data_IF_747414402123
#
_entry.id   IF_747414402123
#
_cell.length_a   1.000
_cell.length_b   1.000
_cell.length_c   1.000
_cell.angle_alpha   90.00
_cell.angle_beta   90.00
_cell.angle_gamma   90.00
#
_symmetry.space_group_name_H-M   'P 1'
#
loop_
_entity.id
_entity.type
_entity.pdbx_description
1 polymer ?
#
# COMPACT_ATOMS: atom_id res chain seq x y z
N UNK A 1 3.62 6.65 9.47
CA UNK A 1 2.37 5.98 9.36
C UNK A 1 2.25 5.68 7.87
N UNK A 2 2.15 4.04 8.10
CA UNK A 2 2.05 3.60 6.99
C UNK A 2 0.28 2.99 6.02
N UNK A 3 -0.20 3.97 5.45
CA UNK A 3 -2.16 4.19 4.90
C UNK A 3 -1.71 3.48 3.44
N UNK A 4 -2.27 2.34 3.57
CA UNK A 4 -2.79 1.29 2.55
C UNK A 4 -1.63 1.37 1.82
N UNK A 5 -0.20 1.41 2.02
CA UNK A 5 1.01 1.78 1.08
C UNK A 5 1.56 -0.16 1.09
N UNK A 6 1.62 -0.93 -0.12
CA UNK A 6 2.36 -2.29 -0.02
C UNK A 6 3.57 -1.79 -0.05
N UNK A 7 4.53 -3.15 0.42
CA UNK A 7 6.10 -3.42 0.91
C UNK A 7 6.73 -4.37 -0.04
N UNK A 8 6.04 -5.15 -0.58
CA UNK A 8 6.30 -6.55 -1.21
C UNK A 8 5.33 -7.35 -2.10
N UNK A 9 4.17 -7.67 -1.45
CA UNK A 9 3.30 -8.68 -2.36
C UNK A 9 3.35 -7.59 -3.79
N UNK A 10 2.78 -6.47 -3.32
CA UNK A 10 2.56 -5.24 -4.02
C UNK A 10 3.24 -4.98 -5.40
N UNK A 11 4.17 -5.55 -5.33
CA UNK A 11 5.12 -5.05 -6.50
C UNK A 11 5.77 -6.67 -7.26
N UNK A 12 5.20 -7.77 -6.74
CA UNK A 12 5.43 -9.14 -7.72
C UNK A 12 3.92 -9.02 -8.54
N UNK A 13 4.82 -9.67 -9.98
CA UNK A 13 3.93 -10.07 -10.90
C UNK A 13 2.36 -10.14 -10.54
N UNK A 14 1.81 -11.26 -10.20
CA UNK A 14 0.95 -11.76 -10.22
C UNK A 14 -0.10 -10.98 -8.98
N UNK A 15 -0.08 -9.79 -8.36
CA UNK A 15 -0.52 -8.82 -7.64
C UNK A 15 -0.48 -7.82 -8.67
N UNK A 16 0.44 -7.47 -9.45
CA UNK A 16 0.60 -5.84 -9.91
C UNK A 16 0.19 -5.97 -11.39
N UNK A 17 0.71 -7.27 -12.41
CA UNK A 17 -0.34 -7.00 -13.75
C UNK A 17 -1.56 -6.84 -13.50
N UNK A 18 -2.07 -7.46 -12.86
CA UNK A 18 -4.28 -7.47 -13.26
C UNK A 18 -4.32 -5.82 -12.91
N UNK A 19 -3.39 -5.54 -11.53
CA UNK A 19 -3.73 -3.95 -11.31
C UNK A 19 -3.82 -2.94 -12.83
N UNK A 20 -2.20 -3.41 -13.27
CA UNK A 20 -1.80 -2.02 -14.05
C UNK A 20 -2.54 -2.21 -15.65
N UNK A 21 -3.50 -3.50 -15.92
CA UNK A 21 -4.06 -3.75 -16.92
C UNK A 21 -5.62 -3.31 -16.62
N UNK A 22 -6.12 -3.03 -15.54
CA UNK A 22 -7.38 -2.48 -15.46
C UNK A 22 -7.32 -0.57 -16.13
N UNK A 23 -8.28 -0.59 -16.72
CA UNK A 23 -9.06 0.52 -17.20
C UNK A 23 -9.09 1.29 -16.24
N UNK A 24 -8.10 2.76 -16.30
CA UNK A 24 -8.84 4.30 -15.55
C UNK A 24 -10.31 4.37 -14.93
N UNK A 25 -10.91 4.06 -15.33
CA UNK A 25 -12.06 4.23 -15.10
C UNK A 25 -12.55 3.34 -13.98
N UNK A 26 -11.68 2.63 -13.16
CA UNK A 26 -11.63 1.62 -12.03
C UNK A 26 -10.95 2.85 -10.96
N UNK A 27 -9.73 3.40 -11.36
CA UNK A 27 -8.93 4.67 -10.35
C UNK A 27 -9.79 6.06 -10.02
N UNK A 28 -9.49 6.78 -9.64
CA UNK A 28 -10.01 8.29 -9.41
C UNK A 28 -8.85 8.80 -10.36
N UNK A 29 -7.79 8.60 -10.69
CA UNK A 29 -7.33 9.48 -11.78
C UNK A 29 -6.62 9.77 -13.39
N UNK A 30 -8.27 9.77 -13.46
CA UNK A 30 -8.79 9.87 -15.21
C UNK A 30 -8.07 9.32 -16.20
N UNK A 31 -7.98 10.68 -17.31
CA UNK A 31 -7.91 9.61 -18.44
C UNK A 31 -6.43 8.85 -18.75
N UNK A 32 -5.45 9.00 -17.70
CA UNK A 32 -3.99 8.30 -17.41
C UNK A 32 -4.26 7.06 -16.82
N UNK A 33 -3.87 5.81 -17.91
CA UNK A 33 -3.69 4.60 -17.23
C UNK A 33 -2.90 4.42 -16.15
N UNK A 34 -2.92 3.46 -14.93
CA UNK A 34 -2.16 3.19 -13.58
C UNK A 34 -0.71 2.98 -14.70
N UNK A 35 -0.79 2.17 -15.61
CA UNK A 35 0.52 1.90 -16.42
C UNK A 35 1.28 2.77 -16.72
N UNK A 36 1.04 4.13 -17.77
CA UNK A 36 1.20 5.11 -18.29
C UNK A 36 1.91 5.81 -16.95
N UNK A 37 1.35 6.12 -15.80
CA UNK A 37 1.56 6.62 -14.47
C UNK A 37 3.39 6.14 -14.05
N UNK A 38 2.69 4.96 -13.93
CA UNK A 38 4.16 4.03 -13.21
C UNK A 38 5.21 3.77 -14.57
N UNK A 39 5.14 3.60 -15.48
CA UNK A 39 5.71 4.17 -16.52
C UNK A 39 6.83 5.28 -16.71
N UNK A 40 5.93 6.39 -16.46
CA UNK A 40 6.64 7.51 -16.36
C UNK A 40 7.56 7.32 -15.19
N UNK A 41 6.99 7.20 -14.05
CA UNK A 41 7.86 7.41 -12.50
C UNK A 41 9.01 6.63 -12.81
N UNK A 42 8.83 5.54 -13.27
CA UNK A 42 10.17 4.21 -13.22
C UNK A 42 10.63 4.59 -14.97
N UNK A 43 10.59 5.70 -15.50
CA UNK A 43 11.55 6.07 -16.96
C UNK A 43 11.31 4.23 -17.73
N UNK A 44 10.53 3.86 -17.63
CA UNK A 44 10.14 3.01 -18.94
C UNK A 44 9.36 3.13 -19.43
N UNK A 45 9.08 1.93 -20.75
CA UNK A 45 8.01 2.22 -21.90
C UNK A 45 6.80 1.07 -21.99
N UNK A 46 7.08 0.30 -20.94
CA UNK A 46 6.11 -0.74 -21.67
C UNK A 46 5.59 -1.78 -20.13
N UNK A 47 4.30 -2.17 -20.05
CA UNK A 47 4.42 -3.28 -19.09
C UNK A 47 5.28 -4.24 -18.59
N UNK A 48 6.15 -4.65 -19.12
CA UNK A 48 6.89 -5.85 -19.03
C UNK A 48 8.27 -5.09 -18.57
N UNK A 49 8.13 -4.17 -18.68
CA UNK A 49 9.53 -3.07 -18.35
C UNK A 49 9.40 -3.04 -16.99
N UNK A 50 7.97 -2.61 -16.63
CA UNK A 50 7.59 -2.19 -14.81
C UNK A 50 7.87 -3.32 -14.42
N UNK A 51 6.88 -4.80 -14.48
CA UNK A 51 7.37 -5.54 -13.76
C UNK A 51 7.94 -6.32 -13.70
N UNK A 52 9.25 -6.20 -14.49
CA UNK A 52 10.97 -6.35 -14.55
C UNK A 52 11.46 -5.51 -13.06
N UNK A 53 10.70 -4.16 -13.44
CA UNK A 53 11.93 -3.05 -12.28
C UNK A 53 10.94 -3.48 -10.96
N UNK A 54 9.58 -3.46 -10.90
CA UNK A 54 8.87 -3.47 -9.81
C UNK A 54 9.28 -4.50 -8.70
N UNK A 55 9.62 -5.14 -8.79
CA UNK A 55 10.12 -6.19 -7.90
C UNK A 55 11.28 -5.73 -6.78
N UNK A 56 12.06 -5.07 -7.59
CA UNK A 56 13.22 -4.49 -7.03
C UNK A 56 13.39 -3.61 -5.74
N UNK A 57 11.87 -2.87 -5.91
CA UNK A 57 11.25 -1.87 -5.17
C UNK A 57 10.71 -2.26 -3.92
N UNK A 58 10.55 -3.90 -3.74
CA UNK A 58 10.39 -4.60 -2.60
C UNK A 58 11.31 -4.17 -1.47
N UNK A 59 10.93 -4.05 -0.06
CA UNK A 59 11.57 -3.48 1.16
C UNK A 59 12.22 -5.15 1.62
N UNK A 60 11.52 -5.94 1.24
CA UNK A 60 12.25 -7.57 1.34
C UNK A 60 12.96 -7.96 0.36
N UNK A 61 13.23 -7.19 -0.98
CA UNK A 61 13.94 -7.65 -2.33
C UNK A 61 15.09 -6.97 -1.45
N UNK A 62 15.45 -5.96 -1.27
CA UNK A 62 16.04 -4.85 -0.46
C UNK A 62 17.14 -5.19 0.60
N UNK A 63 16.13 -6.34 1.96
CA UNK A 63 16.91 -6.51 2.78
C UNK A 63 16.68 -4.91 4.23
N UNK A 64 15.52 -4.35 3.78
CA UNK A 64 15.25 -3.24 4.48
C UNK A 64 14.21 -3.46 5.92
N UNK A 65 13.16 -5.07 5.72
CA UNK A 65 12.20 -5.46 6.62
C UNK A 65 12.69 -5.03 7.89
N UNK A 66 13.83 -5.28 8.40
CA UNK A 66 13.99 -5.41 9.94
C UNK A 66 15.20 -4.30 10.09
N UNK A 67 15.45 -3.29 9.21
CA UNK A 67 15.71 -1.96 9.87
C UNK A 67 15.13 -1.18 10.88
N UNK A 68 15.65 -0.45 11.63
CA UNK A 68 15.09 0.30 12.76
C UNK A 68 14.44 0.92 12.40
N UNK A 69 12.99 1.46 12.78
CA UNK A 69 12.51 2.58 12.25
C UNK A 69 11.88 3.04 13.82
N UNK A 70 11.28 4.80 13.04
CA UNK A 70 10.40 5.60 13.74
C UNK A 70 9.08 4.80 14.36
N UNK A 71 8.25 4.75 15.22
CA UNK A 71 7.04 4.51 15.83
C UNK A 71 6.05 4.63 14.51
N UNK A 72 5.44 3.16 14.01
CA UNK A 72 4.85 3.25 12.70
C UNK A 72 3.46 2.30 13.27
N UNK A 73 2.45 3.58 12.54
CA UNK A 73 1.23 2.78 12.66
C UNK A 73 1.04 2.20 11.14
N UNK A 74 0.31 1.27 10.92
CA UNK A 74 -0.36 0.95 9.42
C UNK A 74 -1.72 0.60 9.72
N UNK A 75 -2.38 1.18 8.63
CA UNK A 75 -3.99 1.08 8.70
C UNK A 75 -4.36 0.16 6.88
N UNK A 76 -5.10 -0.57 6.67
CA UNK A 76 -5.58 -0.75 5.57
C UNK A 76 -6.97 -1.24 5.91
N UNK A 77 -7.88 -1.69 4.76
CA UNK A 77 -8.93 -2.27 5.04
C UNK A 77 -8.46 -3.97 4.32
N UNK A 78 -9.25 -4.57 5.06
CA UNK A 78 -9.18 -6.35 4.79
C UNK A 78 -9.18 -7.05 2.92
N UNK A 79 -10.48 -5.86 2.75
CA UNK A 79 -10.53 -6.39 1.63
C UNK A 79 -9.62 -5.48 0.06
N UNK A 80 -8.76 -5.10 0.40
CA UNK A 80 -7.66 -3.93 -0.27
C UNK A 80 -7.52 -4.81 -1.27
N UNK A 81 -7.72 -4.18 -3.02
CA UNK A 81 -7.65 -4.48 -4.03
C UNK A 81 -6.32 -4.45 -4.45
N UNK A 82 -6.33 -2.97 -3.93
CA UNK A 82 -4.76 -2.20 -4.78
C UNK A 82 -3.31 -2.88 -4.18
N UNK A 83 -3.56 -2.96 -2.10
CA UNK A 83 -2.63 -3.20 -1.99
C UNK A 83 -2.79 -4.49 -1.02
N UNK A 84 -2.40 -5.55 -0.79
CA UNK A 84 -2.71 -6.94 -0.34
C UNK A 84 -2.23 -6.67 1.28
N UNK A 85 -3.30 -6.60 1.89
CA UNK A 85 -3.17 -7.02 3.03
C UNK A 85 -1.72 -8.03 4.23
N UNK A 86 -1.58 -8.95 3.28
CA UNK A 86 -0.49 -9.80 3.26
C UNK A 86 1.26 -8.56 3.81
N UNK A 87 0.98 -7.36 2.77
CA UNK A 87 2.18 -6.43 2.67
C UNK A 87 2.46 -6.22 4.91
N UNK A 88 1.19 -5.72 5.39
CA UNK A 88 0.66 -5.40 6.76
C UNK A 88 1.59 -6.85 7.41
N UNK A 89 0.82 -7.60 7.19
CA UNK A 89 1.62 -8.83 8.12
C UNK A 89 2.63 -9.14 8.05
N UNK A 90 3.35 -9.16 6.99
CA UNK A 90 4.98 -8.75 6.13
C UNK A 90 5.32 -7.73 7.23
N UNK A 91 4.97 -6.99 7.33
CA UNK A 91 5.60 -5.35 8.49
C UNK A 91 5.47 -6.29 9.91
N UNK A 92 4.65 -6.75 9.98
CA UNK A 92 4.70 -6.83 11.93
C UNK A 92 5.76 -8.44 12.09
N UNK A 93 5.53 -9.20 10.93
CA UNK A 93 6.59 -10.24 11.25
C UNK A 93 8.11 -9.68 11.24
N UNK A 94 8.54 -8.51 11.17
CA UNK A 94 10.02 -7.85 10.98
C UNK A 94 10.27 -6.64 11.80
N UNK A 95 11.26 -6.21 12.17
CA UNK A 95 12.11 -5.07 12.82
C UNK A 95 11.78 -4.90 13.53
N UNK A 96 11.10 -3.27 13.74
CA UNK A 96 10.75 -2.59 15.07
C UNK A 96 8.98 -3.13 15.41
N UNK A 97 8.76 -3.11 16.61
CA UNK A 97 7.24 -3.08 16.66
C UNK A 97 6.36 -1.98 16.38
N UNK A 98 5.09 -2.44 15.57
CA UNK A 98 4.75 -1.60 14.93
C UNK A 98 3.14 -1.29 15.53
N UNK A 99 1.97 -0.43 15.56
CA UNK A 99 0.55 -0.28 15.62
C UNK A 99 0.13 -0.90 14.43
N UNK A 100 -1.26 -1.37 14.42
CA UNK A 100 -1.70 -2.10 13.22
C UNK A 100 -3.03 -1.68 13.70
N UNK A 101 -3.89 -0.95 12.93
CA UNK A 101 -5.17 -1.69 12.35
C UNK A 101 -6.02 -1.98 11.19
N UNK A 102 -5.94 -2.91 10.96
CA UNK A 102 -6.94 -3.86 9.78
C UNK A 102 -8.47 -3.67 9.88
N UNK A 103 -9.25 -2.89 9.22
CA UNK A 103 -10.57 -2.72 9.25
C UNK A 103 -11.24 -3.45 8.38
N UNK A 104 -11.92 -4.65 8.60
CA UNK A 104 -12.37 -6.07 8.15
C UNK A 104 -13.44 -5.51 7.08
N UNK A 105 -14.69 -4.82 7.20
CA UNK A 105 -15.16 -4.50 5.93
C UNK A 105 -14.88 -3.24 5.08
N UNK A 106 -13.41 -2.86 4.42
CA UNK A 106 -12.90 -2.03 3.94
C UNK A 106 -11.83 -2.54 2.81
N UNK A 107 -12.25 -1.72 2.49
CA UNK A 107 -10.94 -1.42 0.92
C UNK A 107 -9.74 -0.93 1.44
N UNK A 108 -9.38 -0.47 0.40
CA UNK A 108 -8.12 0.50 -0.10
C UNK A 108 -7.94 1.67 0.87
N UNK A 109 -6.88 1.43 1.68
CA UNK A 109 -6.43 2.86 2.71
C UNK A 109 -7.73 2.74 4.11
N UNK A 110 -8.19 1.67 4.04
CA UNK A 110 -9.34 1.47 5.00
C UNK A 110 -10.81 2.03 5.07
N UNK A 111 -10.97 2.45 3.64
CA UNK A 111 -12.07 3.05 3.52
C UNK A 111 -13.07 2.12 3.09
N UNK A 112 -14.55 2.60 3.39
CA UNK A 112 -15.96 2.02 3.10
C UNK A 112 -16.20 2.51 2.22
N UNK A 113 -16.86 1.89 0.95
CA UNK A 113 -17.77 2.58 -0.22
C UNK A 113 -18.87 3.28 0.42
N UNK A 114 -18.70 4.72 -0.16
CA UNK A 114 -20.05 5.57 0.44
C UNK A 114 -20.00 5.83 1.99
N UNK A 115 -18.99 5.92 2.52
CA UNK A 115 -18.91 6.18 3.69
C UNK A 115 -17.85 7.24 3.70
N UNK A 116 -17.98 8.64 5.14
CA UNK A 116 -16.58 9.66 5.02
C UNK A 116 -15.29 8.66 5.59
N UNK A 117 -14.27 9.33 5.82
CA UNK A 117 -13.14 8.68 6.11
C UNK A 117 -12.97 8.70 7.75
N UNK A 118 -14.00 9.17 8.74
CA UNK A 118 -13.75 9.26 10.04
C UNK A 118 -13.32 8.93 11.10
N UNK A 119 -13.65 7.36 10.87
CA UNK A 119 -13.12 6.20 11.26
C UNK A 119 -11.58 6.43 11.24
N UNK A 120 -11.23 6.38 10.50
CA UNK A 120 -9.66 6.29 9.57
C UNK A 120 -9.19 7.31 10.52
N UNK A 121 -9.24 8.56 10.20
CA UNK A 121 -8.90 10.26 10.94
C UNK A 121 -8.99 10.12 12.39
N UNK A 122 -9.61 9.52 12.86
CA UNK A 122 -9.75 9.34 14.46
C UNK A 122 -8.60 8.58 14.68
N UNK A 123 -8.79 7.35 14.22
CA UNK A 123 -7.57 6.33 14.22
C UNK A 123 -6.00 7.05 14.68
N UNK A 124 -5.75 8.08 13.32
CA UNK A 124 -4.41 8.54 12.68
C UNK A 124 -4.23 9.25 13.97
N UNK A 125 -5.70 10.49 14.64
CA UNK A 125 -5.21 11.54 15.31
C UNK A 125 -5.29 11.07 16.80
N UNK A 126 -5.83 9.88 17.11
CA UNK A 126 -5.46 9.19 18.55
C UNK A 126 -4.26 8.90 18.67
N UNK A 127 -3.86 8.14 17.36
CA UNK A 127 -2.08 7.42 17.61
C UNK A 127 -1.34 8.67 17.80
N UNK A 128 -1.51 9.77 16.80
CA UNK A 128 -0.39 11.19 16.59
C UNK A 128 -0.43 11.58 18.19
N UNK A 129 -1.78 11.51 18.82
CA UNK A 129 -1.83 12.49 20.16
C UNK A 129 -1.14 11.44 21.37
N UNK A 130 -1.52 10.28 21.35
CA UNK A 130 -0.57 8.94 22.17
C UNK A 130 1.07 9.15 21.77
N UNK A 131 1.46 8.77 20.72
CA UNK A 131 3.12 9.41 20.34
C UNK A 131 3.88 10.25 20.59
N UNK A 132 2.98 11.85 20.70
CA UNK A 132 3.57 13.20 20.81
C UNK A 132 3.39 13.55 21.97
N UNK A 133 2.93 12.86 22.94
CA UNK A 133 2.20 13.34 24.78
C UNK A 133 4.00 12.91 25.16
#
# INVERSE_FOLDING_TARGET
MNWGAGVHRTFQEEWLRPALTLTASQYLMGPASLLDARSYIFGVKSLEEVLKIAPTLSLKTQGLLDQPCAPLLCINGKEDDQHPVDDIYLLLEHGSPKDVRIIADAGHMGRKKGQPNDEVVRIVTTWLEEKLA
#
